data_IF_618085158895
#
_entry.id   IF_618085158895
#
_cell.length_a   1.000
_cell.length_b   1.000
_cell.length_c   1.000
_cell.angle_alpha   90.00
_cell.angle_beta   90.00
_cell.angle_gamma   90.00
#
_symmetry.space_group_name_H-M   'P 1'
#
loop_
_entity.id
_entity.type
_entity.pdbx_description
1 polymer ?
#
# COMPACT_ATOMS: atom_id res chain seq x y z
N UNK A 1 -23.77 25.00 9.86
CA UNK A 1 -23.46 23.93 10.19
C UNK A 1 -23.85 22.95 9.24
N UNK A 2 -23.19 22.60 7.74
CA UNK A 2 -23.02 22.05 6.56
C UNK A 2 -23.20 20.33 7.10
N UNK A 3 -24.12 19.56 6.68
CA UNK A 3 -24.68 17.96 6.43
C UNK A 3 -23.31 17.00 6.75
N UNK A 4 -22.13 17.51 6.47
CA UNK A 4 -21.20 16.24 5.46
C UNK A 4 -19.64 16.23 6.45
N UNK A 5 -20.14 16.13 7.90
CA UNK A 5 -19.01 15.86 8.63
C UNK A 5 -18.72 14.37 9.02
N UNK A 6 -19.16 13.52 8.67
CA UNK A 6 -18.94 11.83 8.83
C UNK A 6 -17.77 11.64 8.89
N UNK A 7 -17.23 11.46 10.48
CA UNK A 7 -15.62 10.87 10.22
C UNK A 7 -15.40 9.50 9.62
N UNK A 8 -15.89 8.71 9.97
CA UNK A 8 -16.58 7.07 9.95
C UNK A 8 -17.48 6.45 9.22
N UNK A 9 -17.04 6.03 8.15
CA UNK A 9 -18.21 4.69 7.36
C UNK A 9 -17.54 3.35 7.79
N UNK A 10 -18.69 2.64 8.19
CA UNK A 10 -18.39 1.12 8.88
C UNK A 10 -19.31 0.02 7.71
N UNK A 11 -18.55 -0.88 6.52
CA UNK A 11 -18.92 -1.38 5.88
C UNK A 11 -19.05 -2.77 6.11
N UNK A 12 -20.75 -3.16 6.20
CA UNK A 12 -20.69 -4.68 7.07
C UNK A 12 -21.61 -5.34 5.98
N UNK A 13 -20.69 -5.78 4.98
CA UNK A 13 -21.78 -7.34 4.30
C UNK A 13 -22.17 -8.52 4.79
N UNK A 14 -24.06 -8.48 3.99
CA UNK A 14 -24.32 -9.48 5.17
C UNK A 14 -25.26 -10.53 3.71
N UNK A 15 -25.12 -11.30 4.15
CA UNK A 15 -25.88 -12.46 3.77
C UNK A 15 -25.97 -13.61 4.26
N UNK A 16 -27.34 -13.56 4.24
CA UNK A 16 -28.35 -14.47 5.14
C UNK A 16 -27.67 -14.44 6.72
N UNK A 17 -28.05 -13.03 7.21
CA UNK A 17 -27.33 -12.69 8.35
C UNK A 17 -28.36 -12.07 9.20
N UNK A 18 -30.19 -12.07 9.30
CA UNK A 18 -31.01 -11.53 9.84
C UNK A 18 -30.70 -11.20 11.15
N UNK A 19 -30.29 -12.27 11.85
CA UNK A 19 -30.28 -13.03 13.48
C UNK A 19 -28.82 -12.22 13.77
N UNK A 20 -27.77 -11.44 13.21
CA UNK A 20 -26.61 -10.82 13.42
C UNK A 20 -26.76 -9.46 13.98
N UNK A 21 -27.33 -9.06 12.69
CA UNK A 21 -27.57 -7.60 12.44
C UNK A 21 -27.78 -6.71 13.46
N UNK A 22 -28.86 -6.90 14.23
CA UNK A 22 -29.59 -6.31 15.42
C UNK A 22 -28.76 -5.68 16.12
N UNK A 23 -27.57 -6.89 16.99
CA UNK A 23 -26.44 -7.07 17.74
C UNK A 23 -25.25 -5.92 16.82
N UNK A 24 -25.13 -6.46 15.90
CA UNK A 24 -24.28 -5.50 15.19
C UNK A 24 -24.18 -4.11 15.00
N UNK A 25 -25.44 -3.88 14.72
CA UNK A 25 -25.69 -2.57 14.65
C UNK A 25 -25.80 -1.63 15.87
N UNK A 26 -26.63 -2.31 16.97
CA UNK A 26 -26.26 -1.44 18.26
C UNK A 26 -24.78 -1.43 18.68
N UNK A 27 -23.88 -2.41 18.77
CA UNK A 27 -22.70 -2.35 19.26
C UNK A 27 -21.29 -1.16 18.40
N UNK A 28 -21.65 -1.33 17.01
CA UNK A 28 -21.63 -0.18 16.26
C UNK A 28 -21.65 1.30 16.05
N UNK A 29 -22.87 1.24 16.96
CA UNK A 29 -23.61 2.81 17.34
C UNK A 29 -22.86 2.98 18.38
N UNK A 30 -23.03 1.92 19.34
CA UNK A 30 -22.20 2.30 20.69
C UNK A 30 -20.44 2.68 20.65
N UNK A 31 -20.10 2.11 19.86
CA UNK A 31 -18.49 2.42 19.09
C UNK A 31 -18.62 3.77 19.00
N UNK A 32 -19.18 4.60 18.11
CA UNK A 32 -19.54 5.81 17.73
C UNK A 32 -19.64 6.65 18.46
N UNK A 33 -20.46 6.12 19.63
CA UNK A 33 -20.74 6.99 20.74
C UNK A 33 -19.69 7.51 21.99
N UNK A 34 -19.02 5.99 21.97
CA UNK A 34 -18.15 5.78 23.06
C UNK A 34 -16.74 6.36 22.71
N UNK A 35 -16.76 6.35 21.17
CA UNK A 35 -15.54 7.28 20.65
C UNK A 35 -15.68 8.36 20.40
N UNK A 36 -16.32 9.30 20.89
CA UNK A 36 -17.39 10.89 20.76
C UNK A 36 -17.23 11.20 19.00
N UNK A 37 -17.09 10.50 18.05
CA UNK A 37 -17.01 10.89 16.59
C UNK A 37 -18.42 10.35 15.99
N UNK A 38 -18.64 11.34 14.88
CA UNK A 38 -19.89 10.86 13.67
C UNK A 38 -18.97 9.45 12.83
N UNK A 39 -19.96 8.99 13.02
CA UNK A 39 -20.08 7.54 12.12
C UNK A 39 -21.50 7.10 11.64
N UNK A 40 -21.02 6.71 10.44
CA UNK A 40 -22.42 5.80 9.93
C UNK A 40 -22.37 4.38 9.96
N UNK A 41 -22.58 3.80 9.69
CA UNK A 41 -23.25 1.85 9.52
C UNK A 41 -23.76 1.94 8.36
N UNK A 42 -22.77 1.38 7.26
CA UNK A 42 -23.50 0.87 5.94
C UNK A 42 -24.11 -0.81 5.42
N UNK A 43 -25.01 -0.88 5.56
CA UNK A 43 -25.31 -2.88 5.63
C UNK A 43 -25.58 -2.87 4.69
N UNK A 44 -24.99 -3.62 3.83
CA UNK A 44 -24.76 -3.95 1.99
C UNK A 44 -25.51 -5.11 1.99
N UNK A 45 -26.74 -5.81 2.09
CA UNK A 45 -27.56 -7.09 1.75
C UNK A 45 -26.77 -7.56 0.14
N UNK A 46 -25.67 -8.66 0.40
CA UNK A 46 -25.63 -9.22 -1.04
C UNK A 46 -26.28 -10.65 -1.84
N UNK A 47 -27.52 -9.95 -1.84
CA UNK A 47 -28.87 -10.97 -2.03
C UNK A 47 -28.96 -11.80 -1.16
N UNK A 48 -29.70 -11.68 -0.17
CA UNK A 48 -29.85 -12.74 1.06
C UNK A 48 -31.20 -13.38 0.42
N UNK A 49 -31.49 -14.25 1.18
CA UNK A 49 -32.62 -15.32 0.85
C UNK A 49 -33.26 -15.26 2.09
N UNK A 50 -32.71 -14.72 3.22
CA UNK A 50 -33.56 -14.84 4.47
C UNK A 50 -34.13 -13.62 4.65
N UNK A 51 -34.50 -13.00 5.88
CA UNK A 51 -35.16 -11.79 6.20
C UNK A 51 -34.02 -10.81 6.31
N UNK A 52 -32.93 -10.92 6.08
CA UNK A 52 -31.70 -9.87 6.30
C UNK A 52 -32.28 -8.82 5.77
N UNK A 53 -33.04 -8.57 4.73
CA UNK A 53 -33.28 -7.64 3.83
C UNK A 53 -34.40 -6.67 4.32
N UNK A 54 -35.48 -7.18 5.41
CA UNK A 54 -36.41 -6.68 6.32
C UNK A 54 -35.38 -6.19 7.45
N UNK A 55 -34.56 -7.09 7.78
CA UNK A 55 -33.91 -6.15 9.26
C UNK A 55 -33.04 -5.32 8.81
N UNK A 56 -32.49 -4.87 7.93
CA UNK A 56 -31.50 -4.05 7.45
C UNK A 56 -32.87 -2.46 7.59
N UNK A 57 -34.09 -2.55 6.54
CA UNK A 57 -34.45 -1.68 6.40
C UNK A 57 -35.42 -1.26 8.46
N UNK A 58 -35.48 -2.11 8.83
CA UNK A 58 -35.84 -1.58 10.30
C UNK A 58 -34.88 -0.74 11.02
N UNK A 59 -33.25 -1.40 10.57
CA UNK A 59 -32.51 -0.80 11.46
C UNK A 59 -32.33 0.92 10.64
N UNK A 60 -32.58 0.99 9.72
CA UNK A 60 -32.56 1.98 8.79
C UNK A 60 -33.64 2.94 9.30
N UNK A 61 -34.45 2.28 9.43
CA UNK A 61 -35.97 3.36 10.07
C UNK A 61 -35.62 3.68 11.82
N UNK A 62 -35.04 2.72 12.31
CA UNK A 62 -35.12 3.05 13.82
C UNK A 62 -33.52 4.14 14.49
N UNK A 63 -32.74 4.16 12.93
CA UNK A 63 -31.16 5.05 13.42
C UNK A 63 -31.12 5.95 12.06
N UNK A 64 -32.68 6.73 11.62
CA UNK A 64 -31.85 7.68 10.61
C UNK A 64 -30.61 8.54 10.85
N UNK A 65 -30.11 8.51 9.52
CA UNK A 65 -28.62 9.05 9.47
C UNK A 65 -27.74 8.24 9.66
N UNK A 66 -28.12 7.57 10.45
CA UNK A 66 -26.42 6.93 11.22
C UNK A 66 -26.33 5.30 10.42
N UNK A 67 -27.35 4.73 9.78
CA UNK A 67 -27.71 3.46 9.62
C UNK A 67 -28.03 3.40 7.94
N UNK A 68 -27.33 3.29 7.11
CA UNK A 68 -27.75 3.15 5.45
C UNK A 68 -28.07 1.64 5.13
N UNK A 69 -28.91 1.47 4.06
CA UNK A 69 -28.76 -0.16 3.55
C UNK A 69 -28.57 0.07 1.62
N UNK A 70 -27.48 -0.91 1.43
CA UNK A 70 -27.48 -1.22 0.21
C UNK A 70 -28.02 -2.07 -0.04
N UNK A 71 -29.06 -2.79 -1.15
CA UNK A 71 -29.20 -3.83 -1.50
C UNK A 71 -28.98 -4.69 -2.96
N UNK A 72 -28.31 -5.75 -3.14
CA UNK A 72 -28.06 -6.79 -4.17
C UNK A 72 -29.36 -7.33 -4.40
N UNK A 73 -29.57 -7.25 -5.93
CA UNK A 73 -31.08 -8.65 -6.45
C UNK A 73 -30.59 -9.90 -5.94
N UNK A 74 -28.80 -9.80 -6.33
CA UNK A 74 -28.38 -11.35 -6.31
C UNK A 74 -26.98 -11.49 -5.65
N UNK A 75 -26.62 -12.18 -4.96
CA UNK A 75 -25.45 -12.61 -4.94
C UNK A 75 -24.54 -12.17 -5.66
N UNK A 76 -23.47 -11.16 -5.47
CA UNK A 76 -22.48 -10.72 -6.47
C UNK A 76 -20.94 -10.82 -5.81
N UNK A 77 -21.00 -11.48 -4.77
CA UNK A 77 -19.94 -11.41 -3.47
C UNK A 77 -19.45 -10.35 -2.89
N UNK A 78 -18.49 -10.58 -2.13
CA UNK A 78 -18.11 -9.74 -1.11
C UNK A 78 -17.23 -8.32 -1.48
N UNK A 79 -16.35 -8.76 -2.13
CA UNK A 79 -15.43 -7.42 -3.01
C UNK A 79 -16.84 -6.63 -3.83
N UNK A 80 -17.36 -6.99 -4.48
CA UNK A 80 -19.05 -6.04 -5.26
C UNK A 80 -19.59 -5.59 -3.86
N UNK A 81 -20.14 -6.29 -3.07
CA UNK A 81 -20.43 -5.37 -1.23
C UNK A 81 -20.05 -4.47 -1.08
N UNK A 82 -18.29 -4.57 -0.82
CA UNK A 82 -17.06 -3.47 -0.53
C UNK A 82 -17.65 -2.16 -1.46
N UNK A 83 -17.22 -2.55 -2.47
CA UNK A 83 -17.56 -1.68 -3.88
C UNK A 83 -18.69 -0.85 -3.43
N UNK A 84 -20.08 -1.13 -3.70
CA UNK A 84 -21.31 -0.50 -3.58
C UNK A 84 -21.39 0.28 -2.00
N UNK A 85 -21.21 -0.38 -0.62
CA UNK A 85 -20.74 0.24 0.44
C UNK A 85 -19.71 1.51 0.24
N UNK A 86 -18.95 1.02 -0.10
CA UNK A 86 -17.39 2.48 -0.49
C UNK A 86 -18.05 3.43 -1.65
N UNK A 87 -19.34 3.50 -2.02
CA UNK A 87 -19.93 4.05 -2.86
C UNK A 87 -21.03 4.75 -2.28
N UNK A 88 -21.81 4.37 -1.65
CA UNK A 88 -22.23 4.90 -0.16
C UNK A 88 -22.09 5.86 0.72
N UNK A 89 -20.51 5.76 0.86
CA UNK A 89 -20.04 6.05 1.79
C UNK A 89 -19.26 7.65 2.08
N UNK A 90 -20.01 8.41 3.22
CA UNK A 90 -19.58 9.60 3.34
C UNK A 90 -18.68 10.02 3.98
N UNK A 91 -18.30 8.85 4.94
CA UNK A 91 -16.83 9.33 5.90
C UNK A 91 -15.98 9.67 5.07
N UNK A 92 -14.81 10.13 6.09
CA UNK A 92 -13.53 10.48 5.86
C UNK A 92 -12.75 9.05 5.67
N UNK A 93 -13.25 8.64 6.91
CA UNK A 93 -12.54 7.00 6.51
C UNK A 93 -13.76 6.33 6.09
N UNK A 94 -13.08 4.95 5.47
CA UNK A 94 -13.71 3.63 5.59
C UNK A 94 -13.13 2.82 6.09
N UNK A 95 -13.92 1.70 7.23
CA UNK A 95 -13.72 0.45 7.77
C UNK A 95 -14.82 -0.70 7.03
N UNK A 96 -13.86 -2.12 7.34
CA UNK A 96 -14.83 -2.85 6.53
C UNK A 96 -15.15 -4.18 8.13
N UNK A 97 -16.32 -4.99 8.24
CA UNK A 97 -15.96 -5.70 9.34
C UNK A 97 -17.26 -7.09 8.73
N UNK A 98 -16.72 -8.22 9.16
CA UNK A 98 -17.72 -9.03 8.79
C UNK A 98 -19.37 -8.62 9.39
N UNK A 99 -20.42 -9.57 9.05
CA UNK A 99 -21.67 -9.16 9.96
C UNK A 99 -21.95 -10.21 10.73
N UNK A 100 -21.35 -11.29 10.72
CA UNK A 100 -21.49 -12.65 11.63
C UNK A 100 -20.79 -12.15 13.25
N UNK A 101 -20.51 -11.39 13.79
CA UNK A 101 -19.86 -10.74 14.64
C UNK A 101 -18.50 -12.17 15.38
N UNK A 102 -18.10 -12.36 14.00
CA UNK A 102 -16.15 -12.56 14.54
C UNK A 102 -15.46 -12.24 15.09
N UNK A 103 -15.15 -10.98 14.22
CA UNK A 103 -14.45 -9.66 14.93
C UNK A 103 -15.84 -9.23 15.62
N UNK A 104 -14.91 -8.14 17.17
CA UNK A 104 -15.62 -7.58 17.71
C UNK A 104 -15.36 -5.96 17.11
N UNK A 105 -17.05 -5.84 17.39
CA UNK A 105 -17.09 -3.98 16.95
C UNK A 105 -16.36 -2.73 17.65
N UNK A 106 -16.04 -3.00 18.86
CA UNK A 106 -14.84 -2.11 19.67
C UNK A 106 -13.71 -2.14 19.57
N UNK A 107 -12.99 -3.18 18.70
CA UNK A 107 -11.98 -2.93 17.87
C UNK A 107 -11.45 -1.70 16.97
N UNK A 108 -12.52 -1.56 16.43
CA UNK A 108 -12.44 -0.33 15.10
C UNK A 108 -12.37 0.99 16.23
N UNK A 109 -12.24 1.34 17.28
CA UNK A 109 -11.22 2.19 17.94
C UNK A 109 -9.94 1.80 18.66
N UNK A 110 -9.26 1.00 18.34
CA UNK A 110 -7.92 0.63 18.45
C UNK A 110 -7.40 0.78 17.46
N UNK A 111 -7.83 0.13 16.25
CA UNK A 111 -7.97 0.54 14.85
C UNK A 111 -7.93 1.70 14.02
N UNK A 112 -8.46 2.23 14.45
CA UNK A 112 -9.01 3.87 14.00
C UNK A 112 -7.84 5.22 15.12
N UNK A 113 -7.55 4.73 16.02
CA UNK A 113 -6.27 4.62 17.45
C UNK A 113 -4.99 4.58 16.56
N UNK A 114 -4.87 3.81 15.85
CA UNK A 114 -3.43 3.08 15.60
C UNK A 114 -3.68 3.88 14.15
N UNK A 115 -4.05 3.82 13.25
CA UNK A 115 -4.08 4.97 11.69
C UNK A 115 -3.94 6.04 11.87
N UNK A 116 -4.47 6.86 13.36
CA UNK A 116 -3.97 8.20 13.56
C UNK A 116 -2.42 8.22 13.94
N UNK A 117 -2.31 7.39 14.94
CA UNK A 117 -1.19 7.43 16.23
C UNK A 117 0.20 6.90 15.46
N UNK A 118 -0.50 5.96 14.20
CA UNK A 118 1.09 5.35 13.87
C UNK A 118 1.35 5.66 11.89
N UNK A 119 0.32 6.80 11.75
CA UNK A 119 0.80 7.71 10.60
C UNK A 119 0.48 6.53 9.24
N UNK A 120 0.20 5.28 9.30
CA UNK A 120 -0.19 4.51 8.13
C UNK A 120 -1.28 4.58 7.55
N UNK A 121 -1.53 4.66 6.12
CA UNK A 121 -2.52 4.68 5.30
C UNK A 121 -3.90 3.73 5.77
N UNK A 122 -3.16 2.31 5.73
CA UNK A 122 -4.41 1.13 6.48
C UNK A 122 -3.94 0.38 7.50
N UNK A 123 -5.22 0.46 8.03
CA UNK A 123 -4.74 -0.43 9.55
C UNK A 123 -6.00 -1.83 9.10
N UNK A 124 -4.69 -3.06 9.33
CA UNK A 124 -6.19 -4.55 9.08
C UNK A 124 -5.88 -5.11 11.11
N UNK A 125 -7.17 -5.54 11.36
CA UNK A 125 -7.31 -6.31 12.41
C UNK A 125 -6.67 -8.12 12.35
N UNK A 126 -5.43 -8.18 12.42
CA UNK A 126 -5.52 -9.77 12.15
C UNK A 126 -6.42 -10.68 13.09
N UNK A 127 -6.21 -11.94 13.01
CA UNK A 127 -7.29 -12.67 13.85
C UNK A 127 -6.72 -13.20 14.52
N UNK A 128 -6.50 -13.21 15.82
CA UNK A 128 -5.78 -14.06 17.13
C UNK A 128 -5.46 -15.31 16.69
N UNK A 129 -4.35 -15.91 16.91
CA UNK A 129 -3.84 -17.53 16.81
C UNK A 129 -4.17 -18.02 18.21
N UNK A 130 -4.54 -17.06 19.56
CA UNK A 130 -4.56 -17.87 20.22
C UNK A 130 -6.20 -18.09 21.26
N UNK A 131 -6.35 -19.80 21.48
CA UNK A 131 -7.40 -19.94 21.21
C UNK A 131 -8.26 -20.68 19.84
N UNK A 132 -7.45 -20.14 19.03
CA UNK A 132 -8.15 -21.18 17.54
C UNK A 132 -8.15 -22.90 17.24
N UNK A 133 -8.97 -23.24 16.93
CA UNK A 133 -8.68 -24.86 16.91
C UNK A 133 -7.58 -25.09 15.34
N UNK A 134 -6.50 -26.27 16.02
CA UNK A 134 -5.51 -26.39 15.09
C UNK A 134 -5.88 -27.25 14.33
N UNK A 135 -7.07 -27.11 13.34
CA UNK A 135 -7.82 -27.94 12.25
C UNK A 135 -7.01 -28.21 11.29
N UNK A 136 -7.72 -28.74 10.13
CA UNK A 136 -6.78 -28.66 8.71
C UNK A 136 -7.24 -27.17 8.11
N UNK A 137 -8.50 -26.48 8.49
CA UNK A 137 -8.32 -25.22 8.24
C UNK A 137 -7.63 -24.35 8.26
N UNK A 138 -7.04 -23.94 9.87
CA UNK A 138 -6.05 -23.37 10.67
C UNK A 138 -4.59 -23.73 9.65
N UNK A 139 -3.79 -25.09 9.27
CA UNK A 139 -2.60 -24.94 8.69
C UNK A 139 -2.66 -24.73 7.31
N UNK A 140 -3.95 -24.87 6.47
CA UNK A 140 -4.09 -24.07 4.89
C UNK A 140 -4.41 -22.83 5.15
N UNK A 141 -4.92 -22.08 6.15
CA UNK A 141 -4.54 -20.87 5.95
C UNK A 141 -3.36 -20.45 6.59
N UNK A 142 -2.59 -21.00 7.06
CA UNK A 142 -1.44 -20.28 7.47
C UNK A 142 -0.16 -20.80 6.27
N UNK A 143 -0.40 -21.99 5.48
CA UNK A 143 -0.22 -22.52 4.51
C UNK A 143 -0.16 -21.37 2.97
N UNK A 144 -1.28 -20.88 3.22
CA UNK A 144 -1.42 -19.89 2.52
C UNK A 144 -1.40 -18.44 2.51
N UNK A 145 -1.32 -17.48 3.81
CA UNK A 145 -0.52 -16.76 4.38
C UNK A 145 0.68 -16.38 3.87
N UNK A 146 1.30 -17.53 4.36
CA UNK A 146 2.70 -18.04 4.05
C UNK A 146 3.34 -17.34 2.72
N UNK A 147 2.52 -18.48 1.70
CA UNK A 147 2.93 -18.22 -0.40
C UNK A 147 2.66 -16.90 -0.44
N UNK A 148 1.70 -16.29 0.22
CA UNK A 148 1.40 -14.40 -0.01
C UNK A 148 2.22 -14.08 0.23
N UNK A 149 2.90 -14.30 1.75
CA UNK A 149 4.02 -13.50 2.68
C UNK A 149 4.99 -13.49 1.36
N UNK A 150 5.85 -14.48 0.50
CA UNK A 150 6.48 -15.28 -0.07
C UNK A 150 6.54 -14.74 -1.03
N UNK A 151 5.65 -14.78 -2.19
CA UNK A 151 5.27 -14.10 -3.03
C UNK A 151 5.32 -12.99 -3.80
N UNK A 152 4.52 -12.12 -2.46
CA UNK A 152 4.46 -10.53 -2.68
C UNK A 152 5.64 -9.69 -1.39
N UNK A 153 6.63 -10.83 -1.28
CA UNK A 153 7.83 -9.93 -0.18
C UNK A 153 6.70 -9.07 0.90
N UNK A 154 5.83 -9.74 1.93
CA UNK A 154 5.05 -9.04 2.93
C UNK A 154 5.71 -10.07 4.04
N UNK A 155 5.03 -9.72 5.34
CA UNK A 155 5.29 -10.22 6.25
C UNK A 155 4.08 -9.99 7.19
N UNK A 156 2.50 -10.64 6.74
CA UNK A 156 1.53 -10.02 7.70
C UNK A 156 1.21 -11.66 8.28
N UNK A 157 0.47 -11.40 9.53
CA UNK A 157 0.02 -12.41 9.94
C UNK A 157 -1.51 -13.24 9.86
N UNK A 158 -2.02 -12.35 8.64
CA UNK A 158 -3.24 -12.93 8.41
C UNK A 158 -3.78 -11.77 7.18
N UNK A 159 -3.37 -12.11 6.52
CA UNK A 159 -3.88 -11.40 4.64
C UNK A 159 -4.98 -11.51 4.41
N UNK A 160 -5.40 -12.44 5.26
CA UNK A 160 -6.87 -13.00 4.54
C UNK A 160 -8.29 -11.99 5.64
N UNK A 161 -7.92 -11.11 6.37
CA UNK A 161 -8.70 -10.57 7.74
C UNK A 161 -9.45 -9.20 6.36
N UNK A 162 -10.77 -9.24 6.44
CA UNK A 162 -11.26 -8.24 5.89
C UNK A 162 -11.66 -7.02 7.04
N UNK A 163 -10.89 -7.38 8.04
CA UNK A 163 -11.27 -6.49 8.57
C UNK A 163 -10.03 -5.06 8.59
N UNK A 164 -10.50 -4.06 7.91
CA UNK A 164 -9.58 -3.01 7.47
C UNK A 164 -10.36 -1.82 7.60
N UNK A 165 -9.44 -0.48 8.29
CA UNK A 165 -9.59 0.67 8.23
C UNK A 165 -8.70 1.41 7.69
N UNK A 166 -9.12 2.60 6.45
CA UNK A 166 -7.84 3.88 5.30
C UNK A 166 -9.00 4.54 5.45
N UNK A 167 -8.42 5.82 4.81
CA UNK A 167 -8.96 6.90 4.43
C UNK A 167 -9.88 5.83 2.78
N UNK A 168 -10.80 6.94 2.86
CA UNK A 168 -12.12 6.60 1.64
C UNK A 168 -11.52 6.63 0.47
N UNK A 169 -10.34 7.42 0.63
CA UNK A 169 -9.76 7.22 -1.77
C UNK A 169 -9.05 5.93 -1.38
N UNK A 170 -8.58 5.83 -0.30
CA UNK A 170 -7.32 4.91 -0.10
C UNK A 170 -7.86 3.31 -0.32
N UNK A 171 -10.02 3.42 0.35
CA UNK A 171 -10.28 2.13 -0.19
C UNK A 171 -10.67 2.12 -1.69
N UNK A 172 -11.07 3.37 -1.80
CA UNK A 172 -11.45 3.22 -3.30
C UNK A 172 -10.59 2.51 -4.16
N UNK A 173 -9.78 3.33 -3.97
CA UNK A 173 -8.48 3.02 -5.06
C UNK A 173 -7.97 1.33 -4.98
N UNK A 174 -7.97 0.81 -3.12
CA UNK A 174 -7.86 -0.30 -3.22
C UNK A 174 -9.22 -1.49 -3.95
N UNK A 175 -9.98 -0.92 -4.24
CA UNK A 175 -10.91 -1.42 -4.60
C UNK A 175 -10.63 -1.77 -6.44
N UNK A 176 -10.01 -0.69 -6.89
CA UNK A 176 -9.91 -0.35 -8.23
C UNK A 176 -9.05 -1.82 -8.97
N UNK A 177 -9.20 -2.96 -9.20
CA UNK A 177 -8.73 -4.27 -9.80
C UNK A 177 -8.73 -4.69 -11.27
N UNK A 178 -7.92 -5.08 -12.30
CA UNK A 178 -8.38 -5.57 -13.61
C UNK A 178 -9.08 -6.85 -13.54
N UNK A 179 -8.36 -7.66 -12.76
CA UNK A 179 -8.66 -9.70 -12.82
C UNK A 179 -10.43 -9.65 -12.31
N UNK A 180 -10.95 -10.66 -12.57
CA UNK A 180 -11.62 -11.57 -11.79
C UNK A 180 -11.59 -12.13 -11.58
N UNK A 181 -12.03 -11.61 -9.69
CA UNK A 181 -11.69 -13.00 -8.48
C UNK A 181 -12.44 -13.37 -7.83
N UNK A 182 -12.36 -14.93 -7.51
CA UNK A 182 -13.97 -15.37 -6.69
C UNK A 182 -13.61 -14.72 -5.23
N UNK A 183 -12.72 -14.79 -4.99
CA UNK A 183 -12.13 -14.18 -3.36
C UNK A 183 -11.47 -12.89 -3.58
N UNK A 184 -11.34 -11.92 -4.18
CA UNK A 184 -10.74 -11.06 -4.36
C UNK A 184 -10.31 -10.29 -2.67
N UNK A 185 -11.34 -10.21 -2.06
CA UNK A 185 -11.37 -9.59 -0.07
C UNK A 185 -9.72 -10.45 0.52
N UNK A 186 -9.12 -11.59 0.09
CA UNK A 186 -8.10 -11.99 0.44
C UNK A 186 -6.93 -11.02 0.19
N UNK A 187 -6.89 -10.24 -1.11
CA UNK A 187 -5.95 -9.97 -1.78
C UNK A 187 -5.81 -8.66 -1.17
N UNK A 188 -6.86 -7.84 -0.51
CA UNK A 188 -6.99 -6.50 -0.13
C UNK A 188 -5.68 -5.61 0.73
N UNK A 189 -4.68 -6.55 0.97
CA UNK A 189 -3.40 -6.07 1.96
C UNK A 189 -2.20 -6.32 0.59
N UNK A 190 -2.68 -7.48 0.02
CA UNK A 190 -1.67 -7.35 -1.29
C UNK A 190 -2.07 -6.24 -2.38
N UNK A 191 -3.10 -5.77 -2.29
CA UNK A 191 -2.89 -4.56 -3.65
C UNK A 191 -2.59 -3.24 -2.43
N UNK A 192 -2.81 -3.80 -1.11
CA UNK A 192 -2.32 -2.23 -0.39
C UNK A 192 -0.77 -1.88 -0.52
N UNK A 193 0.01 -2.85 -0.41
CA UNK A 193 1.74 -3.65 -0.63
C UNK A 193 1.95 -3.10 -2.07
N UNK A 194 1.25 -3.89 -2.89
CA UNK A 194 1.37 -3.58 -4.70
C UNK A 194 1.47 -1.91 -4.95
N UNK A 195 0.40 -1.31 -4.36
CA UNK A 195 0.15 -0.23 -4.61
C UNK A 195 0.74 1.08 -3.82
N UNK A 196 1.94 0.50 -2.52
CA UNK A 196 2.85 1.13 -2.12
C UNK A 196 2.13 2.26 -0.70
N UNK A 197 0.74 1.13 -0.40
CA UNK A 197 -0.03 2.22 0.83
C UNK A 197 0.72 1.48 2.10
N UNK A 198 1.11 2.30 3.12
CA UNK A 198 2.30 2.02 3.87
C UNK A 198 0.75 1.34 5.29
N UNK A 199 0.79 0.02 5.32
CA UNK A 199 0.14 -0.79 6.78
C UNK A 199 0.56 -1.03 7.61
N UNK A 200 -0.35 -1.68 8.47
CA UNK A 200 0.33 -2.12 10.18
C UNK A 200 -1.17 -3.52 10.83
N UNK A 201 -0.43 -4.00 11.22
CA UNK A 201 -1.49 -5.17 11.65
C UNK A 201 -2.16 -4.84 12.93
N UNK A 202 -3.11 -4.90 13.64
CA UNK A 202 -3.32 -4.88 14.99
C UNK A 202 -3.94 -6.26 15.12
N UNK A 203 -3.59 -7.34 16.26
CA UNK A 203 -4.32 -8.06 16.72
C UNK A 203 -5.51 -7.60 17.64
N UNK A 204 -6.56 -8.32 16.93
CA UNK A 204 -7.82 -8.68 17.40
C UNK A 204 -8.50 -9.84 17.53
N UNK A 205 -9.29 -9.61 18.69
CA UNK A 205 -10.07 -11.25 19.56
C UNK A 205 -10.96 -11.50 18.20
N UNK A 206 -11.09 -13.20 17.63
CA UNK A 206 -11.50 -13.37 17.18
C UNK A 206 -12.31 -14.68 17.57
N UNK A 207 -13.69 -14.55 17.49
CA UNK A 207 -14.56 -15.44 18.41
C UNK A 207 -15.33 -16.60 17.53
N UNK A 208 -15.98 -17.61 18.06
CA UNK A 208 -16.35 -18.49 17.48
C UNK A 208 -17.94 -17.74 17.17
N UNK A 209 -18.52 -18.22 15.86
CA UNK A 209 -19.79 -17.89 14.84
C UNK A 209 -20.90 -18.14 15.96
N UNK A 210 -21.44 -16.80 16.17
CA UNK A 210 -23.08 -17.56 17.32
C UNK A 210 -24.16 -18.02 17.01
N UNK A 211 -24.08 -17.73 15.74
CA UNK A 211 -25.22 -17.92 14.99
C UNK A 211 -24.86 -17.99 13.17
N UNK A 212 -26.21 -18.66 12.60
CA UNK A 212 -25.78 -19.25 11.03
C UNK A 212 -24.50 -20.31 10.28
N UNK A 213 -24.75 -20.49 9.15
CA UNK A 213 -23.93 -21.67 8.60
C UNK A 213 -22.93 -20.77 7.98
N UNK A 214 -21.44 -21.25 8.44
CA UNK A 214 -20.25 -21.04 7.29
C UNK A 214 -20.59 -21.10 5.69
N UNK A 215 -20.71 -19.90 4.79
CA UNK A 215 -20.81 -20.45 3.54
C UNK A 215 -19.49 -21.17 3.07
N UNK A 216 -18.48 -21.64 3.58
CA UNK A 216 -17.20 -22.05 3.39
C UNK A 216 -17.12 -23.09 4.04
N UNK A 217 -17.98 -24.02 4.41
CA UNK A 217 -18.43 -25.26 5.92
C UNK A 217 -18.79 -26.04 4.59
N UNK A 218 -19.28 -25.86 3.65
CA UNK A 218 -20.10 -27.15 2.25
C UNK A 218 -18.87 -26.92 1.29
N UNK A 219 -17.85 -26.26 1.26
CA UNK A 219 -17.24 -26.05 -0.25
C UNK A 219 -15.76 -25.86 0.05
N UNK A 220 -15.42 -26.22 1.43
CA UNK A 220 -13.57 -26.13 1.56
C UNK A 220 -12.44 -26.12 0.57
N UNK A 221 -12.97 -27.35 -0.35
CA UNK A 221 -11.78 -28.02 -1.11
C UNK A 221 -12.12 -26.83 -2.41
N UNK A 222 -13.00 -26.66 -2.83
CA UNK A 222 -13.37 -25.99 -4.08
C UNK A 222 -12.80 -24.37 -3.69
N UNK A 223 -13.17 -23.99 -2.31
CA UNK A 223 -12.65 -23.10 -1.92
C UNK A 223 -10.90 -22.76 -2.01
N UNK A 224 -10.25 -23.54 -1.85
CA UNK A 224 -9.04 -23.56 -2.09
C UNK A 224 -8.29 -23.68 -3.56
N UNK A 225 -8.82 -24.09 -4.10
CA UNK A 225 -8.51 -24.52 -5.46
C UNK A 225 -9.02 -22.91 -6.41
N UNK A 226 -10.26 -22.50 -6.07
CA UNK A 226 -10.08 -20.77 -6.24
C UNK A 226 -9.55 -20.16 -6.05
N UNK A 227 -9.12 -20.36 -4.86
CA UNK A 227 -8.47 -19.27 -3.84
C UNK A 227 -6.43 -19.40 -4.56
N UNK A 228 -5.95 -20.60 -4.95
CA UNK A 228 -5.01 -20.74 -6.16
C UNK A 228 -4.67 -20.22 -7.26
N UNK A 229 -5.84 -20.03 -7.88
CA UNK A 229 -6.84 -19.25 -9.17
C UNK A 229 -6.49 -17.83 -8.66
N UNK A 230 -6.91 -17.50 -7.75
CA UNK A 230 -7.12 -16.04 -7.49
C UNK A 230 -5.68 -15.70 -7.29
N UNK A 231 -4.82 -16.44 -6.75
CA UNK A 231 -3.64 -16.52 -6.20
C UNK A 231 -2.43 -16.19 -7.73
N UNK A 232 -2.84 -16.92 -8.92
CA UNK A 232 -1.98 -16.90 -10.01
C UNK A 232 -2.30 -15.79 -10.70
N UNK A 233 -4.11 -15.07 -10.68
CA UNK A 233 -4.04 -13.90 -11.15
C UNK A 233 -3.51 -12.32 -10.20
N UNK A 234 -3.69 -12.68 -9.22
CA UNK A 234 -2.96 -11.48 -8.22
C UNK A 234 -1.11 -11.46 -8.63
N UNK A 235 -0.83 -12.65 -8.31
CA UNK A 235 0.69 -12.63 -9.17
C UNK A 235 1.21 -12.17 -10.70
N UNK A 236 -0.02 -12.06 -11.72
CA UNK A 236 -0.27 -11.51 -12.83
C UNK A 236 -0.33 -9.82 -12.51
N UNK A 237 -1.21 -9.84 -11.63
CA UNK A 237 -1.77 -8.34 -11.53
C UNK A 237 -0.93 -7.54 -10.69
N UNK A 238 -0.68 -7.46 -9.74
CA UNK A 238 0.33 -6.84 -8.50
C UNK A 238 2.23 -7.41 -8.24
N UNK A 239 2.06 -8.51 -8.67
CA UNK A 239 3.90 -8.81 -9.37
C UNK A 239 4.49 -8.02 -10.64
N UNK A 240 5.17 -7.44 -9.89
CA UNK A 240 5.89 -6.18 -10.64
C UNK A 240 4.79 -5.35 -11.44
N UNK A 241 3.63 -4.82 -10.62
CA UNK A 241 3.07 -3.49 -10.46
C UNK A 241 3.69 -2.56 -9.30
N UNK A 242 4.75 -1.89 -9.52
CA UNK A 242 4.96 -1.04 -8.22
C UNK A 242 4.06 -0.36 -8.23
N UNK A 243 3.20 0.67 -7.13
CA UNK A 243 2.82 1.51 -6.54
C UNK A 243 2.60 2.22 -8.15
N UNK A 244 1.78 2.96 -8.30
CA UNK A 244 1.69 3.90 -9.28
C UNK A 244 2.85 5.05 -9.08
N UNK A 245 4.18 5.22 -9.52
CA UNK A 245 5.15 6.44 -8.95
C UNK A 245 4.37 7.75 -9.48
N UNK A 246 4.65 8.85 -8.26
CA UNK A 246 3.64 9.74 -8.18
C UNK A 246 3.95 10.88 -9.72
N UNK A 247 5.48 10.44 -10.51
CA UNK A 247 5.37 10.72 -11.82
C UNK A 247 4.38 9.98 -12.63
N UNK A 248 4.01 8.90 -12.65
CA UNK A 248 3.10 7.88 -13.71
C UNK A 248 1.62 8.94 -13.74
N UNK A 249 1.24 8.77 -11.92
CA UNK A 249 -0.02 9.40 -11.80
C UNK A 249 0.06 10.75 -12.73
N UNK A 250 0.87 11.49 -12.00
CA UNK A 250 1.25 13.07 -13.13
C UNK A 250 1.22 12.74 -14.21
N UNK A 251 1.81 12.01 -14.64
CA UNK A 251 1.72 12.03 -16.63
C UNK A 251 0.14 11.54 -17.09
N UNK A 252 -0.40 10.52 -16.29
CA UNK A 252 -2.00 10.20 -16.71
C UNK A 252 -2.41 11.55 -17.25
N UNK A 253 -2.95 12.68 -15.99
CA UNK A 253 -3.12 13.88 -15.91
C UNK A 253 -2.56 14.84 -16.84
N UNK A 254 -1.09 14.72 -17.17
CA UNK A 254 -0.43 15.86 -17.74
C UNK A 254 0.22 14.53 -19.03
N UNK A 255 -0.46 14.46 -20.37
CA UNK A 255 0.31 14.19 -20.80
C UNK A 255 1.27 14.60 -21.66
N UNK A 256 2.14 13.79 -22.15
CA UNK A 256 3.03 14.22 -22.84
C UNK A 256 3.55 13.67 -24.16
N UNK A 257 4.00 14.48 -25.09
CA UNK A 257 4.22 13.80 -26.25
C UNK A 257 5.72 13.20 -26.54
N UNK A 258 6.45 12.42 -26.50
CA UNK A 258 7.37 11.67 -25.90
C UNK A 258 8.55 12.10 -27.53
N UNK A 259 9.00 12.85 -27.18
CA UNK A 259 10.49 13.37 -28.59
C UNK A 259 11.18 12.25 -28.27
N UNK A 260 11.66 10.93 -27.59
CA UNK A 260 12.77 10.30 -27.70
C UNK A 260 12.89 9.95 -28.92
N UNK A 261 14.09 9.73 -29.15
CA UNK A 261 14.65 9.54 -30.39
C UNK A 261 14.33 7.45 -30.93
N UNK A 262 13.71 7.16 -32.10
CA UNK A 262 13.16 5.92 -31.87
C UNK A 262 14.36 4.88 -31.65
N UNK A 263 14.41 3.86 -31.29
CA UNK A 263 15.59 3.16 -31.27
C UNK A 263 15.17 2.25 -32.54
N UNK A 264 16.75 2.08 -33.03
CA UNK A 264 16.50 1.09 -34.59
C UNK A 264 15.98 -0.47 -33.82
N UNK A 265 15.36 -1.12 -34.84
CA UNK A 265 15.34 -2.25 -34.55
C UNK A 265 16.41 -3.61 -33.61
N UNK A 266 18.20 -2.69 -34.06
CA UNK A 266 18.64 -3.61 -33.10
C UNK A 266 19.02 -3.12 -31.80
N UNK A 267 18.87 -1.87 -31.65
CA UNK A 267 19.21 -1.31 -30.66
C UNK A 267 17.95 -1.61 -29.28
N UNK A 268 16.62 -1.71 -29.73
CA UNK A 268 15.95 -2.34 -29.23
C UNK A 268 15.78 -3.52 -28.34
N UNK A 269 16.22 -4.72 -29.45
CA UNK A 269 16.91 -5.91 -29.55
C UNK A 269 17.95 -6.20 -28.57
N UNK A 270 18.69 -5.18 -28.70
CA UNK A 270 20.23 -5.00 -27.30
C UNK A 270 19.70 -4.86 -26.24
N UNK A 271 18.41 -3.69 -26.06
CA UNK A 271 18.15 -3.38 -24.90
C UNK A 271 16.96 -4.82 -24.36
N UNK A 272 16.33 -5.22 -24.87
CA UNK A 272 15.77 -6.31 -23.91
C UNK A 272 16.26 -7.39 -23.79
N UNK A 273 17.82 -7.73 -24.69
CA UNK A 273 18.71 -9.03 -24.27
C UNK A 273 19.31 -8.59 -22.98
N UNK A 274 19.85 -7.37 -23.32
CA UNK A 274 20.36 -6.36 -21.48
C UNK A 274 19.42 -6.35 -20.32
N UNK A 275 18.31 -6.06 -20.85
CA UNK A 275 17.17 -6.15 -19.60
C UNK A 275 17.08 -7.01 -19.07
N UNK A 276 16.71 -8.12 -20.18
CA UNK A 276 16.64 -9.88 -19.19
C UNK A 276 17.57 -10.34 -18.75
N UNK A 277 19.24 -10.11 -19.75
CA UNK A 277 20.61 -10.70 -18.56
C UNK A 277 20.38 -9.67 -17.37
N UNK A 278 20.16 -8.22 -17.16
CA UNK A 278 20.47 -7.42 -16.21
C UNK A 278 19.40 -7.92 -15.24
N UNK A 279 18.40 -8.63 -15.67
CA UNK A 279 17.38 -9.22 -14.23
C UNK A 279 17.32 -10.00 -13.69
N UNK A 280 18.16 -11.10 -14.55
CA UNK A 280 18.30 -12.09 -14.02
C UNK A 280 19.89 -12.26 -13.51
N UNK A 281 20.86 -11.79 -13.49
CA UNK A 281 22.18 -11.52 -12.47
C UNK A 281 21.59 -10.49 -11.60
N UNK A 282 20.91 -9.28 -11.33
CA UNK A 282 20.80 -8.69 -10.59
C UNK A 282 19.12 -8.86 -10.23
N UNK A 283 18.47 -9.65 -10.20
CA UNK A 283 17.00 -9.77 -10.11
C UNK A 283 16.87 -9.90 -8.20
N UNK A 284 18.18 -10.32 -7.76
CA UNK A 284 18.21 -9.88 -5.94
C UNK A 284 18.54 -8.63 -5.88
N UNK A 285 18.93 -7.92 -6.58
CA UNK A 285 19.26 -6.34 -5.86
C UNK A 285 18.28 -5.26 -6.87
N UNK A 286 17.86 -5.76 -7.80
CA UNK A 286 17.19 -5.01 -9.34
C UNK A 286 16.22 -5.50 -9.63
N UNK A 287 15.17 -4.78 -9.70
CA UNK A 287 14.22 -5.78 -10.55
C UNK A 287 13.11 -4.81 -11.92
N UNK A 288 13.28 -3.66 -11.41
CA UNK A 288 12.30 -2.41 -12.17
C UNK A 288 13.25 -1.25 -12.78
N UNK A 289 14.30 -1.41 -12.68
CA UNK A 289 15.11 -0.66 -13.95
C UNK A 289 14.43 0.33 -14.74
N UNK A 290 13.72 -0.81 -15.49
CA UNK A 290 13.69 -0.26 -16.87
C UNK A 290 11.85 0.50 -16.71
N UNK A 291 11.26 0.05 -15.87
CA UNK A 291 10.32 0.93 -15.50
C UNK A 291 10.25 2.59 -15.34
N UNK A 292 11.79 2.59 -14.36
CA UNK A 292 11.73 3.78 -13.58
C UNK A 292 12.78 4.74 -15.09
N UNK A 293 13.53 4.04 -15.92
CA UNK A 293 13.80 4.31 -17.29
C UNK A 293 12.96 5.29 -18.13
N UNK A 294 11.65 4.00 -17.98
CA UNK A 294 10.91 4.65 -19.30
C UNK A 294 9.96 5.74 -19.12
N UNK A 295 9.54 6.07 -17.26
CA UNK A 295 8.87 6.71 -16.43
C UNK A 295 9.81 8.59 -16.70
N UNK A 296 11.33 8.19 -16.35
CA UNK A 296 12.17 9.06 -16.50
C UNK A 296 12.17 9.66 -17.91
N UNK A 297 12.31 9.06 -19.03
CA UNK A 297 12.34 9.02 -19.89
C UNK A 297 10.94 10.16 -20.98
N UNK A 298 9.75 9.61 -20.46
CA UNK A 298 8.58 10.38 -20.21
C UNK A 298 8.63 11.89 -19.80
N UNK A 299 8.95 11.85 -18.29
CA UNK A 299 9.14 12.93 -17.65
C UNK A 299 9.86 14.24 -18.27
N UNK A 300 10.73 13.79 -18.74
CA UNK A 300 11.79 15.06 -18.78
C UNK A 300 11.65 15.92 -20.11
N UNK A 301 10.49 15.77 -20.62
CA UNK A 301 9.67 16.20 -21.83
C UNK A 301 8.41 17.28 -21.20
N UNK A 302 8.14 17.05 -20.16
CA UNK A 302 7.09 17.93 -19.02
C UNK A 302 7.52 19.48 -19.70
N UNK A 303 6.75 20.44 -19.95
CA UNK A 303 6.80 21.59 -19.27
C UNK A 303 7.71 22.31 -18.05
N UNK A 304 8.05 23.55 -17.92
CA UNK A 304 8.53 23.92 -17.15
C UNK A 304 7.82 24.18 -15.81
N UNK A 305 6.17 24.35 -16.22
CA UNK A 305 5.00 24.61 -14.85
C UNK A 305 4.76 23.47 -14.59
N UNK A 306 4.84 22.22 -15.73
CA UNK A 306 4.55 20.97 -14.95
C UNK A 306 5.55 20.26 -14.40
N UNK A 307 7.00 20.21 -14.73
CA UNK A 307 7.96 19.93 -14.26
C UNK A 307 8.25 20.46 -12.40
N UNK A 308 7.64 21.76 -12.26
CA UNK A 308 7.77 22.28 -10.95
C UNK A 308 6.07 21.32 -10.36
N UNK A 309 5.48 21.26 -11.05
CA UNK A 309 4.02 21.05 -9.88
C UNK A 309 4.55 19.97 -9.90
N UNK A 310 5.09 18.38 -10.34
CA UNK A 310 5.18 16.92 -10.42
C UNK A 310 6.44 17.23 -8.92
N UNK A 311 7.33 18.12 -8.98
CA UNK A 311 7.96 18.26 -8.08
C UNK A 311 7.78 18.61 -6.21
N UNK A 312 6.55 19.73 -6.76
CA UNK A 312 6.12 20.25 -5.65
C UNK A 312 5.17 18.95 -5.36
N UNK A 313 4.47 17.97 -5.91
CA UNK A 313 3.80 16.56 -5.26
C UNK A 313 4.90 15.81 -5.29
N UNK A 314 5.96 15.64 -5.22
CA UNK A 314 6.86 14.50 -4.58
C UNK A 314 7.48 14.99 -3.57
N UNK A 315 7.80 15.99 -3.06
CA UNK A 315 7.60 17.03 -2.23
C UNK A 315 7.05 16.83 -1.32
N UNK A 316 5.92 17.29 -1.28
CA UNK A 316 4.89 17.20 -0.01
C UNK A 316 4.77 15.75 0.26
N UNK A 317 4.90 14.91 -0.48
CA UNK A 317 4.51 13.40 0.06
C UNK A 317 6.25 12.80 0.71
N UNK A 318 7.15 13.54 0.14
CA UNK A 318 8.38 12.78 1.12
C UNK A 318 8.32 13.30 2.21
N UNK A 319 7.83 15.07 2.34
CA UNK A 319 8.11 15.91 3.38
C UNK A 319 6.69 14.82 4.44
N UNK A 320 6.08 14.53 3.66
CA UNK A 320 4.92 14.03 5.12
C UNK A 320 5.31 12.80 5.57
N UNK A 321 5.93 12.09 4.19
CA UNK A 321 6.39 10.39 5.04
C UNK A 321 7.30 10.50 6.06
N UNK A 322 8.76 11.36 5.67
CA UNK A 322 9.84 11.98 6.59
C UNK A 322 9.05 12.31 8.33
N UNK A 323 8.16 13.10 8.08
CA UNK A 323 7.09 13.63 9.20
C UNK A 323 6.71 12.28 9.85
N UNK A 324 5.90 11.34 9.61
CA UNK A 324 5.58 10.72 9.51
C UNK A 324 6.38 9.47 10.46
N UNK A 325 7.29 8.85 9.34
CA UNK A 325 8.15 7.43 9.66
C UNK A 325 9.36 7.76 9.95
N UNK A 326 9.96 9.01 9.78
CA UNK A 326 11.12 8.95 10.55
C UNK A 326 11.45 9.92 11.83
N UNK A 327 11.86 9.38 12.86
CA UNK A 327 12.18 9.75 14.07
C UNK A 327 12.84 11.39 14.13
N UNK A 328 13.91 11.32 13.50
CA UNK A 328 14.62 12.08 13.67
C UNK A 328 13.63 13.43 12.81
N UNK A 329 13.56 13.52 11.61
CA UNK A 329 13.06 14.53 11.07
C UNK A 329 11.23 14.66 11.72
N UNK A 330 10.61 14.25 12.57
CA UNK A 330 9.18 14.42 12.88
C UNK A 330 10.24 15.33 14.16
N UNK A 331 11.08 14.98 14.80
CA UNK A 331 11.32 15.83 15.60
C UNK A 331 12.02 16.97 15.82
N UNK A 332 12.58 17.07 14.31
CA UNK A 332 13.62 18.08 13.81
C UNK A 332 11.99 19.70 13.57
N UNK A 333 11.17 18.74 12.84
CA UNK A 333 10.26 19.61 11.99
C UNK A 333 9.54 20.19 13.61
N UNK A 334 8.71 19.30 14.46
CA UNK A 334 8.44 19.84 15.50
C UNK A 334 9.13 20.68 16.40
N UNK A 335 10.37 20.63 16.60
CA UNK A 335 11.57 21.84 17.10
C UNK A 335 11.02 22.93 16.54
N UNK A 336 11.20 23.07 15.28
CA UNK A 336 10.77 24.11 14.56
C UNK A 336 9.47 24.93 14.85
N UNK A 337 8.63 24.35 14.97
CA UNK A 337 6.88 24.29 14.91
C UNK A 337 6.23 24.27 13.17
N UNK A 338 7.23 23.41 13.03
CA UNK A 338 6.73 22.74 11.56
C UNK A 338 5.82 22.04 11.26
N UNK A 339 4.72 21.68 10.37
CA UNK A 339 4.21 20.38 10.35
C UNK A 339 4.12 20.18 9.10
N UNK A 340 4.05 19.53 7.59
CA UNK A 340 3.92 18.77 6.67
C UNK A 340 3.18 19.96 5.33
N UNK A 341 1.60 20.11 6.28
CA UNK A 341 1.05 21.24 5.37
C UNK A 341 1.84 22.48 5.36
N UNK A 342 2.45 22.86 6.01
CA UNK A 342 3.89 24.12 5.74
C UNK A 342 4.61 24.28 5.13
N UNK A 343 4.92 22.91 4.09
CA UNK A 343 5.80 22.78 2.91
C UNK A 343 5.39 22.20 1.93
N UNK A 344 4.67 22.82 1.14
CA UNK A 344 4.30 22.49 -0.13
C UNK A 344 4.61 22.64 -1.43
N UNK A 345 5.66 23.92 -1.58
CA UNK A 345 6.74 23.82 -2.55
C UNK A 345 7.99 24.14 -2.42
N UNK A 346 8.88 23.62 -3.45
CA UNK A 346 10.17 24.37 -3.52
C UNK A 346 10.45 24.84 -2.71
N UNK A 347 10.01 26.46 -3.07
CA UNK A 347 9.95 28.07 -2.64
C UNK A 347 9.49 27.65 -0.81
N UNK A 348 9.33 26.68 -0.65
CA UNK A 348 9.17 26.18 1.35
C UNK A 348 10.65 25.91 1.70
N UNK A 349 11.52 25.24 1.09
CA UNK A 349 12.52 24.66 1.55
C UNK A 349 13.69 25.35 2.11
N UNK A 350 13.57 26.57 2.25
CA UNK A 350 14.24 27.16 3.61
C UNK A 350 13.73 27.45 4.71
N UNK A 351 12.32 26.68 4.81
CA UNK A 351 12.17 26.75 6.28
C UNK A 351 12.37 25.29 6.84
N UNK A 352 12.60 24.72 6.14
CA UNK A 352 13.41 23.28 6.65
C UNK A 352 14.54 22.94 7.23
N UNK A 353 14.86 22.51 8.80
CA UNK A 353 16.07 22.91 9.19
C UNK A 353 17.40 22.02 8.34
N UNK A 354 18.43 22.74 8.65
CA UNK A 354 19.21 21.63 8.04
C UNK A 354 19.92 20.34 8.34
N UNK A 355 20.28 19.50 7.50
CA UNK A 355 20.79 18.25 8.08
C UNK A 355 21.94 18.34 7.72
N UNK A 356 23.29 17.91 8.44
CA UNK A 356 24.74 17.72 8.63
C UNK A 356 25.42 16.69 8.55
N UNK A 357 26.62 16.37 8.24
CA UNK A 357 27.38 14.87 8.53
C UNK A 357 27.40 14.31 9.62
N UNK A 358 27.50 15.27 10.56
CA UNK A 358 27.52 15.07 12.07
C UNK A 358 25.97 14.26 12.41
N UNK A 359 25.00 15.21 12.17
CA UNK A 359 23.80 14.74 12.49
C UNK A 359 23.74 12.88 12.29
N UNK A 360 23.85 13.28 10.72
CA UNK A 360 24.03 11.80 9.99
C UNK A 360 24.25 11.05 10.67
N UNK A 361 25.75 11.37 11.44
CA UNK A 361 26.51 10.08 11.91
C UNK A 361 26.20 9.53 13.02
N UNK A 362 25.39 10.48 13.90
CA UNK A 362 25.13 10.62 15.13
C UNK A 362 23.57 9.41 15.04
N UNK A 363 22.73 9.97 14.20
CA UNK A 363 21.17 9.27 13.99
C UNK A 363 21.10 8.36 13.29
N UNK A 364 22.34 8.15 12.33
CA UNK A 364 21.89 7.38 11.07
C UNK A 364 20.69 5.43 11.02
N UNK A 365 21.45 5.01 12.34
CA UNK A 365 20.60 3.58 12.50
C UNK A 365 19.18 3.96 13.13
N UNK A 366 19.04 4.58 14.21
CA UNK A 366 18.07 4.26 15.06
C UNK A 366 17.19 5.41 14.33
N UNK A 367 17.52 6.94 13.91
CA UNK A 367 16.63 8.14 14.28
C UNK A 367 16.02 8.50 12.67
N UNK A 368 17.11 8.08 11.40
CA UNK A 368 17.30 8.43 10.29
C UNK A 368 16.48 7.50 9.23
N UNK A 369 16.39 6.22 10.23
CA UNK A 369 15.77 5.43 9.17
C UNK A 369 14.07 5.41 9.21
N UNK A 370 13.44 5.03 8.53
CA UNK A 370 12.07 4.97 8.55
C UNK A 370 11.36 4.17 9.00
N UNK A 371 10.69 4.01 10.13
CA UNK A 371 10.18 3.23 11.20
C UNK A 371 9.10 2.06 10.22
N UNK A 372 8.92 2.38 9.39
CA UNK A 372 8.05 1.67 8.58
C UNK A 372 8.63 0.81 7.15
N UNK A 373 9.91 0.89 7.34
CA UNK A 373 10.66 0.24 6.75
C UNK A 373 11.55 -1.15 6.70
N UNK A 374 11.51 -2.36 6.76
CA UNK A 374 12.31 -3.53 6.98
C UNK A 374 13.68 -2.74 7.10
N UNK A 375 14.81 -2.70 8.23
CA UNK A 375 15.53 -2.76 8.15
C UNK A 375 16.83 -3.90 7.44
N UNK A 376 16.17 -5.32 7.49
CA UNK A 376 17.06 -6.02 6.80
C UNK A 376 17.24 -6.30 5.17
N UNK A 377 16.23 -5.29 4.41
CA UNK A 377 16.31 -5.33 3.21
C UNK A 377 17.24 -3.78 3.09
N UNK A 378 17.85 -3.17 3.54
CA UNK A 378 18.73 -1.59 3.04
C UNK A 378 20.16 -1.87 3.10
N UNK A 379 21.06 -1.74 2.42
CA UNK A 379 22.46 -1.76 1.69
C UNK A 379 22.84 -0.40 2.07
N UNK A 380 23.85 -0.96 2.58
CA UNK A 380 25.16 -0.11 2.97
C UNK A 380 25.59 0.38 2.30
N UNK A 381 25.32 1.90 1.67
CA UNK A 381 26.44 2.43 0.97
C UNK A 381 27.69 3.25 1.70
N UNK A 382 28.65 3.37 1.12
CA UNK A 382 29.61 4.42 1.71
C UNK A 382 30.26 5.16 0.50
N UNK A 383 31.09 6.27 0.99
CA UNK A 383 31.78 6.62 0.03
C UNK A 383 33.06 6.96 -0.01
N UNK A 384 34.04 6.91 -1.00
CA UNK A 384 35.42 6.32 -0.44
C UNK A 384 35.97 7.71 0.51
N UNK A 385 35.72 8.44 1.15
CA UNK A 385 36.10 9.17 2.44
C UNK A 385 37.68 10.19 1.99
N UNK A 386 37.37 11.09 0.87
CA UNK A 386 38.71 11.76 0.38
C UNK A 386 39.17 12.67 1.70
N UNK A 387 38.64 12.42 2.60
CA UNK A 387 39.08 13.39 4.11
C UNK A 387 39.16 12.20 4.89
N UNK A 388 39.55 11.12 4.72
CA UNK A 388 39.61 10.18 5.64
C UNK A 388 38.57 9.25 6.39
N UNK A 389 37.65 9.82 6.47
CA UNK A 389 36.38 9.26 7.01
C UNK A 389 34.91 9.12 6.01
N UNK A 390 34.85 7.56 5.67
CA UNK A 390 33.54 7.26 4.92
C UNK A 390 32.18 8.10 5.99
N UNK A 391 31.78 8.77 4.37
CA UNK A 391 30.22 8.54 5.10
C UNK A 391 29.68 7.34 4.45
N UNK A 392 28.55 7.07 5.24
CA UNK A 392 28.00 5.87 5.65
C UNK A 392 26.20 6.53 5.08
N UNK A 393 25.73 5.88 4.72
CA UNK A 393 24.09 5.79 4.23
C UNK A 393 23.41 4.30 4.05
N UNK A 394 22.38 4.05 4.16
CA UNK A 394 21.79 3.11 3.69
C UNK A 394 20.62 3.50 2.80
N UNK A 395 20.48 2.60 1.79
CA UNK A 395 19.53 2.80 0.32
C UNK A 395 18.44 1.41 0.19
N UNK A 396 17.32 1.36 0.10
CA UNK A 396 16.54 0.16 -0.23
C UNK A 396 16.48 0.32 -2.15
N UNK A 397 15.94 -0.99 -2.16
CA UNK A 397 16.07 -1.22 -3.73
C UNK A 397 15.70 -0.65 -4.91
N UNK A 398 14.40 0.13 -4.38
CA UNK A 398 13.65 1.37 -5.17
C UNK A 398 14.75 2.85 -5.49
N UNK A 399 15.53 2.76 -4.65
CA UNK A 399 16.71 4.00 -4.72
C UNK A 399 17.51 3.71 -5.73
N UNK A 400 18.36 2.56 -5.47
CA UNK A 400 19.26 2.37 -6.28
C UNK A 400 18.66 1.65 -7.94
N UNK A 401 17.51 1.07 -7.75
CA UNK A 401 17.37 0.89 -9.75
C UNK A 401 17.15 2.38 -10.15
N UNK A 402 16.28 3.46 -9.25
CA UNK A 402 16.27 4.70 -9.84
C UNK A 402 17.15 5.60 -10.29
N UNK A 403 18.70 5.54 -9.23
CA UNK A 403 19.96 5.41 -9.24
C UNK A 403 20.13 5.09 -10.88
N UNK A 404 20.11 3.90 -11.17
CA UNK A 404 20.51 2.94 -12.46
C UNK A 404 19.91 3.51 -13.27
N UNK A 405 18.28 3.71 -13.12
CA UNK A 405 17.62 4.41 -14.28
C UNK A 405 17.62 5.83 -15.18
N UNK A 406 18.24 6.21 -13.77
CA UNK A 406 18.26 7.90 -13.72
C UNK A 406 20.33 8.31 -14.73
N UNK A 407 20.83 7.26 -14.70
CA UNK A 407 22.07 7.12 -14.90
C UNK A 407 22.23 6.57 -16.63
N UNK A 408 21.24 5.76 -16.61
CA UNK A 408 21.47 5.64 -18.22
C UNK A 408 20.41 6.74 -19.14
N UNK A 409 19.38 7.28 -18.74
CA UNK A 409 19.10 8.29 -19.64
C UNK A 409 19.64 9.53 -19.11
N UNK A 410 20.58 10.02 -18.40
CA UNK A 410 21.69 11.06 -18.45
C UNK A 410 22.58 10.81 -19.23
N UNK A 411 23.29 9.66 -19.80
CA UNK A 411 24.21 9.04 -20.58
C UNK A 411 23.35 9.28 -22.04
N UNK A 412 22.27 8.52 -22.77
CA UNK A 412 21.67 9.40 -23.68
C UNK A 412 21.49 10.67 -24.01
N UNK A 413 21.64 11.73 -23.02
CA UNK A 413 21.86 13.21 -23.25
C UNK A 413 23.07 13.59 -24.19
N UNK A 414 23.98 12.98 -23.81
CA UNK A 414 25.12 12.98 -24.41
C UNK A 414 25.27 12.69 -25.82
N UNK A 415 24.49 11.83 -26.46
CA UNK A 415 24.29 11.23 -27.76
C UNK A 415 24.69 9.69 -27.65
N UNK A 416 25.45 9.34 -26.37
CA UNK A 416 25.42 7.64 -26.45
C UNK A 416 23.76 7.16 -26.31
N UNK A 417 24.31 5.92 -27.05
CA UNK A 417 22.74 4.64 -27.28
C UNK A 417 23.08 3.66 -26.52
N UNK A 418 22.22 2.90 -26.19
CA UNK A 418 22.62 1.58 -25.41
C UNK A 418 22.88 0.72 -26.69
N UNK A 419 24.27 -0.12 -26.09
CA UNK A 419 24.82 -1.30 -27.27
C UNK A 419 26.00 0.01 -27.71
N UNK A 420 26.39 1.04 -27.82
CA UNK A 420 27.14 1.77 -28.43
C UNK A 420 28.64 1.68 -27.75
N UNK A 421 29.93 1.68 -27.67
CA UNK A 421 30.61 1.14 -27.20
C UNK A 421 31.33 2.69 -26.08
N UNK A 422 31.56 2.28 -24.87
CA UNK A 422 31.77 3.22 -24.10
C UNK A 422 33.13 3.07 -23.49
N UNK A 423 34.24 3.64 -23.27
CA UNK A 423 34.84 4.16 -22.41
C UNK A 423 34.61 4.68 -20.68
N UNK A 424 34.41 4.09 -19.55
CA UNK A 424 34.30 4.35 -18.48
C UNK A 424 35.70 4.25 -17.68
N UNK A 425 36.15 5.86 -17.82
CA UNK A 425 37.27 6.28 -16.79
C UNK A 425 36.72 6.21 -15.63
N UNK A 426 37.26 5.30 -15.09
CA UNK A 426 36.69 4.98 -12.92
C UNK A 426 38.08 5.20 -12.61
N UNK A 427 38.10 6.05 -11.17
CA UNK A 427 39.40 6.46 -10.71
C UNK A 427 38.88 5.47 -9.39
N UNK A 428 39.61 4.70 -9.49
CA UNK A 428 39.99 3.86 -8.01
C UNK A 428 41.02 3.67 -7.75
N UNK A 429 41.10 3.94 -6.00
CA UNK A 429 42.68 3.45 -5.15
C UNK A 429 43.25 2.51 -5.45
N UNK A 430 44.38 2.47 -5.62
CA UNK A 430 45.12 1.22 -5.82
C UNK A 430 44.92 0.47 -5.18
N UNK A 431 44.39 -0.81 -5.17
CA UNK A 431 44.21 -1.77 -4.40
C UNK A 431 42.70 -3.22 -5.17
N UNK A 432 42.28 -3.24 -6.03
CA UNK A 432 41.77 -3.53 -6.56
C UNK A 432 42.16 -5.60 -6.22
N UNK A 433 41.45 -6.01 -5.69
CA UNK A 433 41.58 -7.57 -5.87
C UNK A 433 41.26 -8.09 -7.62
N UNK A 434 41.99 -9.02 -7.87
CA UNK A 434 41.56 -9.76 -9.42
C UNK A 434 39.99 -10.53 -9.75
N UNK A 435 39.36 -10.51 -8.89
CA UNK A 435 38.13 -10.99 -8.65
C UNK A 435 37.63 -9.49 -8.96
N UNK A 436 37.79 -8.27 -8.37
CA UNK A 436 37.41 -6.92 -8.66
C UNK A 436 37.25 -6.71 -10.60
N UNK A 437 38.56 -6.80 -11.19
CA UNK A 437 38.87 -6.59 -12.23
C UNK A 437 38.25 -6.94 -13.36
N UNK A 438 37.27 -8.28 -12.97
CA UNK A 438 36.04 -8.99 -13.79
C UNK A 438 34.32 -8.56 -13.67
N UNK A 439 34.72 -7.97 -12.36
CA UNK A 439 33.17 -7.23 -12.82
C UNK A 439 33.24 -5.45 -13.35
#
# INVERSE_FOLDING_TARGET
MTATDVELSVIAPCLNEELNIPELTSRILGVFDKGEFRGELILVDDGSTDGTAQVIRAMMEAHPGRVQGVFHQQNRGMAAAWKSGAGAARGRLVATIDADLQYQPEDLLRLRRALYERSVDVVQGWRSWVGRVKDKRYHISRAFNFMLNTAFGMQLEDNKSGFVICAREVFQDLLTYEGRYFYWQSFIMVAAHAKGYSYKEIETLFEQRRAGESFLDKKAAQASVKSIYDLGKALWEYQGKRPPDVALQFLRRHPVIDRSPEKSPAQSLRWRAYMAAFNQTHWMITRDVEHYYETLQKTQWLSPSAMRELQDEKLRRLVRHAYRNVPYYRAKLQEAGLRPEDVQTQADLHKLPMLGKADIRKHLFFDIMSENHDKSQVLRISTSGSTGEPFVCYADRAQLEFRWAATLRSQEWTGYRFGDPMVRLWHQTLGMTRAQVWK
#
